data_IF_262185090841
#
_entry.id   IF_262185090841
#
_cell.length_a   1.000
_cell.length_b   1.000
_cell.length_c   1.000
_cell.angle_alpha   90.00
_cell.angle_beta   90.00
_cell.angle_gamma   90.00
#
_symmetry.space_group_name_H-M   'P 1'
#
loop_
_entity.id
_entity.type
_entity.pdbx_description
1 polymer ?
#
# COMPACT_ATOMS: atom_id res chain seq x y z
N UNK A 1 17.16 4.20 2.16
CA UNK A 1 16.12 4.70 1.17
C UNK A 1 15.68 5.76 0.88
N UNK A 2 14.60 6.52 -0.39
CA UNK A 2 14.99 7.49 -0.52
C UNK A 2 13.74 8.05 -1.43
N UNK A 3 12.70 9.55 -1.17
CA UNK A 3 12.11 9.51 -2.46
C UNK A 3 12.39 9.68 -3.51
N UNK A 4 11.69 8.83 -4.63
CA UNK A 4 12.06 9.16 -6.42
C UNK A 4 11.77 9.79 -6.79
N UNK A 5 10.38 10.45 -6.60
CA UNK A 5 9.60 11.79 -7.37
C UNK A 5 9.07 12.47 -6.58
N UNK A 6 8.26 13.26 -7.40
CA UNK A 6 7.25 14.16 -7.08
C UNK A 6 8.00 15.47 -5.77
N UNK A 7 7.01 15.90 -5.44
CA UNK A 7 7.26 17.50 -4.15
C UNK A 7 8.67 16.96 -3.10
N UNK A 8 8.77 15.51 -2.81
CA UNK A 8 9.48 15.71 -1.60
C UNK A 8 11.11 14.51 -2.67
N UNK A 9 11.17 14.59 -3.24
CA UNK A 9 12.40 13.82 -4.04
C UNK A 9 13.40 14.00 -4.01
N UNK A 10 14.27 13.19 -3.42
CA UNK A 10 15.59 12.87 -3.00
C UNK A 10 15.86 12.95 -1.73
N UNK A 11 14.44 13.25 -0.68
CA UNK A 11 14.96 13.29 0.61
C UNK A 11 14.96 11.79 1.16
N UNK A 12 16.34 11.77 2.35
CA UNK A 12 16.30 10.47 2.81
C UNK A 12 14.77 10.27 3.91
N UNK A 13 14.64 8.72 3.71
CA UNK A 13 13.95 7.86 4.88
C UNK A 13 14.84 7.20 5.63
N UNK A 14 14.57 7.13 6.99
CA UNK A 14 15.24 6.09 7.86
C UNK A 14 14.26 4.78 7.56
N UNK A 15 15.24 3.93 8.22
CA UNK A 15 14.65 2.47 7.74
C UNK A 15 14.75 1.55 9.26
N UNK A 16 13.60 0.88 9.45
CA UNK A 16 13.62 -0.06 10.42
C UNK A 16 14.78 -0.73 11.15
N UNK A 17 15.95 -0.32 11.98
CA UNK A 17 16.70 -1.66 12.51
C UNK A 17 16.10 -2.54 13.04
N UNK A 18 16.70 -4.17 12.27
CA UNK A 18 16.28 -5.52 13.14
C UNK A 18 15.09 -5.57 12.55
N UNK A 19 14.44 -5.60 11.53
CA UNK A 19 12.89 -6.28 11.13
C UNK A 19 13.90 -6.98 9.92
N UNK A 20 13.76 -8.32 9.96
CA UNK A 20 14.25 -9.38 8.71
C UNK A 20 13.47 -8.61 7.39
N UNK A 21 12.68 -7.57 7.55
CA UNK A 21 11.76 -6.95 6.52
C UNK A 21 12.64 -6.00 5.32
N UNK A 22 12.97 -6.94 3.96
CA UNK A 22 13.55 -6.01 2.72
C UNK A 22 12.73 -5.15 2.21
N UNK A 23 13.22 -3.85 2.44
CA UNK A 23 12.47 -3.21 1.89
C UNK A 23 11.99 -3.13 0.52
N UNK A 24 11.48 -2.81 0.28
CA UNK A 24 10.62 -2.17 -1.32
C UNK A 24 12.11 -1.26 -1.64
N UNK A 25 12.49 -2.32 -2.49
CA UNK A 25 13.89 -1.59 -3.73
C UNK A 25 13.28 -0.38 -3.88
N UNK A 26 13.95 0.64 -4.23
CA UNK A 26 13.71 1.99 -5.00
C UNK A 26 13.92 1.46 -6.17
N UNK A 27 14.34 0.83 -6.89
CA UNK A 27 13.39 -0.09 -8.49
C UNK A 27 12.09 -0.49 -8.59
N UNK A 28 11.72 -0.76 -7.39
CA UNK A 28 10.25 -1.48 -7.76
C UNK A 28 9.16 -0.38 -7.14
N UNK A 29 9.61 0.54 -6.00
CA UNK A 29 8.81 1.56 -5.86
C UNK A 29 8.77 2.36 -7.81
N UNK A 30 9.36 2.56 -8.00
CA UNK A 30 9.38 3.42 -9.04
C UNK A 30 8.34 2.84 -10.06
N UNK A 31 8.81 1.19 -10.61
CA UNK A 31 7.80 0.28 -10.91
C UNK A 31 6.63 0.21 -10.78
N UNK A 32 6.25 0.17 -9.69
CA UNK A 32 4.78 0.56 -8.65
C UNK A 32 4.34 1.80 -9.50
N UNK A 33 5.44 3.46 -9.49
CA UNK A 33 4.43 4.29 -9.34
C UNK A 33 4.40 4.68 -11.10
N UNK A 34 5.26 4.10 -11.52
CA UNK A 34 5.14 4.05 -13.52
C UNK A 34 3.63 3.55 -13.55
N UNK A 35 3.08 2.44 -13.33
CA UNK A 35 2.34 1.79 -13.25
C UNK A 35 0.69 2.58 -12.64
N UNK A 36 1.13 2.99 -11.62
CA UNK A 36 0.04 4.21 -11.11
C UNK A 36 0.12 5.36 -11.20
N UNK A 37 0.68 5.40 -12.38
CA UNK A 37 0.86 7.22 -13.04
C UNK A 37 -0.53 7.14 -13.50
N UNK A 38 -1.05 8.87 -13.42
CA UNK A 38 -2.20 8.98 -13.34
C UNK A 38 -3.51 8.74 -12.38
N UNK A 39 -2.82 7.83 -11.50
CA UNK A 39 -4.00 7.36 -10.25
C UNK A 39 -3.76 7.86 -8.82
N UNK A 40 -2.16 7.92 -8.89
CA UNK A 40 -1.93 8.36 -7.74
C UNK A 40 -2.27 9.98 -7.20
N UNK A 41 -2.12 11.22 -8.41
CA UNK A 41 -2.83 12.59 -7.92
C UNK A 41 -4.24 12.40 -8.14
N UNK A 42 -4.45 12.92 -6.90
CA UNK A 42 -6.13 13.46 -6.49
C UNK A 42 -6.45 12.18 -5.42
N UNK A 43 -5.99 11.12 -5.73
CA UNK A 43 -6.19 9.92 -5.17
C UNK A 43 -6.06 9.74 -3.88
N UNK A 44 -6.81 8.78 -3.05
CA UNK A 44 -7.41 8.07 -1.75
C UNK A 44 -6.00 6.98 -1.54
N UNK A 45 -5.01 6.84 -0.80
CA UNK A 45 -4.17 5.74 -0.61
C UNK A 45 -3.91 5.32 0.71
N UNK A 46 -4.47 3.90 0.62
CA UNK A 46 -3.72 2.95 1.90
C UNK A 46 -2.46 2.26 1.80
N UNK A 47 -1.49 2.22 2.62
CA UNK A 47 -0.40 1.69 2.60
C UNK A 47 -0.60 0.56 3.97
N UNK A 48 -0.86 -0.63 4.00
CA UNK A 48 -1.18 -1.72 4.42
C UNK A 48 0.20 -2.65 4.81
N UNK A 49 0.09 -2.54 5.95
CA UNK A 49 1.58 -3.15 6.59
C UNK A 49 3.07 -2.10 6.42
N UNK A 50 2.71 -0.60 6.50
CA UNK A 50 3.34 0.25 5.89
C UNK A 50 4.92 0.62 6.27
N UNK A 51 5.05 -0.10 7.38
CA UNK A 51 7.05 -0.52 7.84
C UNK A 51 7.09 1.33 7.76
N UNK A 52 8.36 1.46 7.33
CA UNK A 52 8.79 3.01 7.29
C UNK A 52 8.07 3.70 7.03
N UNK A 53 6.79 3.29 6.20
CA UNK A 53 5.81 4.49 4.94
C UNK A 53 6.59 4.97 3.92
N UNK A 54 7.39 4.37 3.76
CA UNK A 54 7.94 5.16 1.94
C UNK A 54 7.19 4.52 1.28
N UNK A 55 6.30 3.59 0.74
CA UNK A 55 5.46 3.71 -0.34
C UNK A 55 4.60 4.55 -0.28
N UNK A 56 3.92 5.14 1.25
CA UNK A 56 2.74 5.81 1.36
C UNK A 56 3.01 7.56 1.15
N UNK A 57 4.79 7.22 1.56
CA UNK A 57 5.18 8.97 1.41
C UNK A 57 5.57 9.74 -0.02
N UNK A 58 5.82 8.42 -0.93
CA UNK A 58 6.22 8.19 -2.27
C UNK A 58 5.05 8.69 -2.89
N UNK A 59 3.74 8.37 -2.19
CA UNK A 59 2.57 8.65 -3.06
C UNK A 59 1.92 9.81 -2.28
N UNK A 60 1.93 10.46 -1.54
CA UNK A 60 2.01 11.81 -0.78
C UNK A 60 2.64 12.77 -2.15
N UNK A 61 4.20 12.65 -2.40
CA UNK A 61 4.76 13.27 -3.07
C UNK A 61 4.83 12.83 -4.74
N UNK A 62 3.53 12.22 -5.10
CA UNK A 62 3.52 12.54 -6.24
C UNK A 62 1.94 12.83 -6.02
N UNK A 63 1.33 13.61 -5.47
CA UNK A 63 0.36 14.09 -5.26
C UNK A 63 -0.91 13.64 -5.28
N UNK A 64 -1.33 11.84 -4.05
CA UNK A 64 -1.91 11.61 -3.69
C UNK A 64 -2.40 12.66 -2.69
N UNK A 65 -4.01 12.87 -3.11
CA UNK A 65 -4.95 13.97 -2.14
C UNK A 65 -4.76 13.34 -0.52
N UNK A 66 -4.70 12.08 0.25
CA UNK A 66 -4.29 11.46 1.04
C UNK A 66 -4.28 10.12 1.15
N UNK A 67 -2.69 9.76 1.91
CA UNK A 67 -2.38 8.59 2.48
C UNK A 67 -2.79 8.24 3.90
N UNK A 68 -3.53 6.85 4.38
CA UNK A 68 -3.98 6.37 5.64
C UNK A 68 -2.78 5.12 5.77
N UNK A 69 -1.81 5.37 6.31
CA UNK A 69 -0.74 4.48 6.84
C UNK A 69 -1.18 3.26 8.21
N UNK A 70 -1.33 1.96 7.53
CA UNK A 70 -1.47 1.27 8.64
C UNK A 70 -0.34 0.12 8.80
N UNK A 71 -0.25 0.53 10.38
CA UNK A 71 1.12 -0.29 10.84
C UNK A 71 1.15 -0.53 12.09
N UNK A 72 0.88 -2.12 12.42
CA UNK A 72 0.76 -2.62 13.57
C UNK A 72 1.57 -2.38 14.78
N UNK A 73 3.35 -2.64 14.05
CA UNK A 73 4.43 -2.26 15.42
C UNK A 73 4.28 -0.25 15.56
N UNK A 74 4.42 0.07 16.70
CA UNK A 74 4.78 0.92 17.04
C UNK A 74 5.69 1.59 16.98
N UNK A 75 6.44 1.10 17.02
CA UNK A 75 8.06 1.32 16.75
C UNK A 75 8.47 1.72 15.30
N UNK A 76 7.67 1.45 14.53
CA UNK A 76 7.03 0.83 12.53
C UNK A 76 6.49 2.88 12.98
N UNK A 77 5.38 2.66 13.51
CA UNK A 77 4.53 3.69 13.61
C UNK A 77 5.05 5.34 13.70
N UNK A 78 5.76 5.24 14.66
CA UNK A 78 6.57 6.78 15.42
C UNK A 78 7.62 6.49 14.13
N UNK A 79 8.45 5.87 13.25
CA UNK A 79 9.63 5.85 12.54
C UNK A 79 8.68 6.50 11.36
N UNK A 80 7.25 5.98 10.53
CA UNK A 80 6.52 6.95 9.64
C UNK A 80 6.35 8.50 10.06
N UNK A 81 6.06 8.57 11.24
CA UNK A 81 5.84 9.76 11.99
C UNK A 81 7.05 10.67 11.37
N UNK A 82 8.62 10.33 12.20
CA UNK A 82 9.30 10.97 12.00
C UNK A 82 9.97 11.34 10.33
N UNK A 83 9.70 10.38 9.38
CA UNK A 83 9.48 10.22 8.50
C UNK A 83 8.79 11.12 7.75
N UNK A 84 7.85 11.24 7.79
CA UNK A 84 6.64 12.49 7.50
C UNK A 84 7.21 13.93 7.86
N UNK A 85 7.86 14.26 9.00
CA UNK A 85 8.42 15.44 9.49
C UNK A 85 9.24 15.98 8.48
N UNK A 86 10.46 14.98 8.39
CA UNK A 86 11.32 15.14 8.10
C UNK A 86 11.33 15.40 6.34
N UNK A 87 10.37 14.76 5.93
CA UNK A 87 9.23 15.20 4.63
C UNK A 87 8.98 16.43 4.50
N UNK A 88 9.06 17.30 5.40
CA UNK A 88 7.89 18.51 5.95
C UNK A 88 6.42 18.18 5.14
N UNK A 89 5.79 16.63 5.37
CA UNK A 89 4.98 16.50 5.42
C UNK A 89 3.87 16.80 6.61
N UNK A 90 3.00 17.57 6.72
CA UNK A 90 2.24 18.49 7.82
C UNK A 90 1.01 18.07 7.81
N UNK A 91 0.25 17.55 6.66
CA UNK A 91 -1.06 17.23 6.04
C UNK A 91 -1.86 16.43 5.61
N UNK A 92 -2.48 15.54 5.17
CA UNK A 92 -2.90 14.93 4.14
C UNK A 92 -2.71 13.27 4.25
N UNK A 93 -2.16 13.05 5.68
CA UNK A 93 -2.52 11.43 6.38
C UNK A 93 -2.51 11.73 7.26
N UNK A 94 -3.00 10.00 7.79
CA UNK A 94 -3.37 9.66 9.00
C UNK A 94 -2.63 8.53 9.03
N UNK A 95 -2.01 8.19 10.45
CA UNK A 95 -1.31 7.02 10.89
C UNK A 95 -2.07 5.81 11.84
N UNK A 96 -2.55 4.94 11.43
CA UNK A 96 -3.37 4.52 12.48
C UNK A 96 -2.53 2.90 12.60
N UNK A 97 -2.26 2.76 14.23
CA UNK A 97 -1.52 1.70 14.87
C UNK A 97 -1.96 0.98 14.61
N UNK A 98 -2.33 0.02 14.27
CA UNK A 98 -3.56 -1.83 14.42
C UNK A 98 -2.96 -2.27 13.55
N UNK A 99 -3.82 -3.26 13.44
CA UNK A 99 -3.31 -4.58 12.54
C UNK A 99 -4.20 -4.27 11.04
N UNK A 100 -3.85 -4.53 9.81
CA UNK A 100 -4.57 -4.65 8.62
C UNK A 100 -5.88 -5.13 8.80
N UNK A 101 -6.48 -6.35 9.21
CA UNK A 101 -7.71 -6.97 9.25
C UNK A 101 -8.53 -6.02 10.00
N UNK A 102 -8.53 -5.88 11.27
CA UNK A 102 -8.80 -5.04 12.22
C UNK A 102 -8.64 -3.07 11.64
N UNK A 103 -7.97 -2.97 10.45
CA UNK A 103 -8.27 -1.86 10.03
C UNK A 103 -9.11 -1.92 8.75
N UNK A 104 -9.29 -2.88 8.07
CA UNK A 104 -9.96 -2.94 6.80
C UNK A 104 -11.54 -3.18 7.45
N UNK A 105 -11.86 -3.82 8.88
CA UNK A 105 -13.20 -4.16 9.43
C UNK A 105 -14.20 -2.72 10.07
N UNK A 106 -13.03 -2.05 10.62
CA UNK A 106 -12.99 -0.57 10.73
C UNK A 106 -13.17 0.30 9.49
N UNK A 107 -12.59 0.28 8.62
CA UNK A 107 -13.73 0.95 7.61
C UNK A 107 -14.36 0.54 6.84
N UNK A 108 -14.50 -1.13 6.63
CA UNK A 108 -16.21 -1.29 6.16
C UNK A 108 -17.50 -1.00 7.28
N UNK A 109 -17.18 -1.12 8.82
CA UNK A 109 -17.92 -0.23 9.49
C UNK A 109 -18.31 1.11 9.41
N UNK A 110 -17.64 1.74 8.49
CA UNK A 110 -17.48 3.53 8.72
C UNK A 110 -17.83 3.57 7.16
N UNK A 111 -18.16 2.84 6.13
CA UNK A 111 -18.20 3.24 4.92
C UNK A 111 -16.85 3.82 4.33
N UNK A 112 -15.82 4.02 4.39
CA UNK A 112 -14.67 4.35 4.22
C UNK A 112 -14.42 3.72 2.77
N UNK A 113 -14.35 4.60 1.92
CA UNK A 113 -13.58 4.23 0.79
C UNK A 113 -12.26 4.66 -0.19
N UNK A 114 -11.44 4.34 -0.71
CA UNK A 114 -10.08 4.88 -0.78
C UNK A 114 -9.76 3.77 -2.60
N UNK A 115 -9.11 5.11 -3.00
CA UNK A 115 -8.80 4.25 -4.81
C UNK A 115 -7.67 3.30 -4.68
N UNK A 116 -6.78 3.50 -3.86
CA UNK A 116 -5.82 2.57 -4.22
C UNK A 116 -5.43 2.17 -2.53
N UNK A 117 -4.96 0.92 -2.67
CA UNK A 117 -4.70 0.08 -1.08
C UNK A 117 -3.51 -0.76 -2.04
N UNK A 118 -1.95 -0.55 -1.39
CA UNK A 118 -1.07 -0.71 -1.29
C UNK A 118 -0.80 -1.96 -0.05
N UNK A 119 -0.67 -3.11 -0.30
CA UNK A 119 -0.69 -3.89 0.94
C UNK A 119 0.86 -5.18 0.45
N UNK A 120 1.70 -4.81 1.69
CA UNK A 120 3.17 -5.75 1.73
C UNK A 120 3.09 -6.25 2.85
N UNK A 121 2.66 -7.36 3.37
CA UNK A 121 2.89 -7.93 5.02
C UNK A 121 3.91 -8.54 4.72
N UNK A 122 4.79 -9.27 6.29
CA UNK A 122 5.64 -9.83 6.22
C UNK A 122 4.91 -11.65 5.24
N UNK A 123 6.56 -11.70 4.81
CA UNK A 123 6.45 -12.70 3.95
C UNK A 123 5.85 -14.25 4.57
N UNK A 124 5.15 -15.26 4.17
CA UNK A 124 4.81 -16.21 4.45
C UNK A 124 3.17 -16.46 5.22
N UNK A 125 2.91 -14.84 5.32
CA UNK A 125 1.77 -15.07 6.35
C UNK A 125 0.45 -15.60 5.77
N UNK A 126 -0.99 -16.41 6.21
CA UNK A 126 -1.92 -16.49 5.84
C UNK A 126 -2.63 -15.28 5.61
N UNK A 127 -2.13 -13.96 5.89
CA UNK A 127 -2.45 -12.90 6.07
C UNK A 127 -2.56 -12.43 4.48
N UNK A 128 -2.40 -12.70 3.77
CA UNK A 128 -2.56 -12.50 2.25
C UNK A 128 -4.02 -12.53 1.82
N UNK A 129 -4.53 -13.84 1.97
CA UNK A 129 -5.53 -14.71 1.74
C UNK A 129 -6.96 -13.81 2.35
N UNK A 130 -6.75 -13.59 3.75
CA UNK A 130 -7.47 -12.94 4.59
C UNK A 130 -8.20 -11.44 4.29
N UNK A 131 -6.83 -10.64 3.97
CA UNK A 131 -6.78 -9.33 3.90
C UNK A 131 -7.52 -9.44 2.27
N UNK A 132 -7.06 -10.12 1.25
CA UNK A 132 -7.96 -9.69 -0.20
C UNK A 132 -8.88 -10.15 0.16
N UNK A 133 -9.82 -11.49 0.91
CA UNK A 133 -11.14 -11.75 0.79
C UNK A 133 -11.69 -10.55 1.34
N UNK A 134 -10.81 -9.77 2.67
CA UNK A 134 -11.74 -8.70 3.03
C UNK A 134 -11.68 -7.75 2.44
N UNK A 135 -10.90 -7.20 1.44
CA UNK A 135 -10.95 -6.15 0.61
C UNK A 135 -12.08 -6.53 -0.18
N UNK A 136 -12.36 -7.86 -1.21
CA UNK A 136 -13.05 -7.84 -1.95
C UNK A 136 -14.36 -8.22 -2.10
N UNK A 137 -14.85 -8.55 -0.41
CA UNK A 137 -15.94 -8.53 0.41
C UNK A 137 -16.82 -7.19 0.67
N UNK A 138 -15.84 -6.56 1.09
CA UNK A 138 -15.70 -5.02 1.99
C UNK A 138 -16.33 -4.08 0.73
N UNK A 139 -17.59 -3.08 0.88
CA UNK A 139 -17.37 -2.06 0.07
C UNK A 139 -16.29 -0.33 0.15
N UNK A 140 -15.05 -1.06 0.43
CA UNK A 140 -14.23 0.10 0.73
C UNK A 140 -13.24 0.50 -0.13
N UNK A 141 -13.49 -0.87 -1.39
CA UNK A 141 -12.32 0.41 -2.48
C UNK A 141 -13.63 1.05 -3.67
N UNK A 142 -13.07 2.13 -3.81
CA UNK A 142 -13.96 2.94 -4.92
C UNK A 142 -13.99 2.53 -6.04
N UNK A 143 -15.14 3.03 -6.85
CA UNK A 143 -15.52 1.74 -8.27
C UNK A 143 -14.52 1.74 -9.39
N UNK A 144 -13.69 2.66 -9.46
CA UNK A 144 -12.26 2.85 -10.07
C UNK A 144 -11.15 2.04 -9.32
N UNK A 145 -11.15 1.94 -8.12
CA UNK A 145 -10.13 1.39 -7.89
C UNK A 145 -9.57 0.45 -7.55
N UNK A 146 -8.41 0.20 -7.08
CA UNK A 146 -7.27 -0.85 -6.83
C UNK A 146 -6.70 -1.74 -5.75
N UNK A 147 -6.20 -2.78 -5.98
CA UNK A 147 -5.49 -3.23 -4.92
C UNK A 147 -3.86 -3.76 -5.61
N UNK A 148 -3.10 -3.64 -4.52
CA UNK A 148 -1.30 -4.07 -5.30
C UNK A 148 -1.05 -4.71 -4.54
N UNK A 149 -0.65 -6.06 -4.64
CA UNK A 149 0.20 -6.59 -3.55
C UNK A 149 1.51 -6.88 -3.66
N UNK A 150 2.45 -6.75 -2.79
CA UNK A 150 3.55 -6.95 -3.05
C UNK A 150 4.14 -8.19 -2.31
N UNK A 151 4.28 -9.75 -3.05
CA UNK A 151 4.69 -11.18 -2.78
C UNK A 151 5.72 -11.04 -3.23
N UNK A 152 6.10 -12.07 -2.42
CA UNK A 152 7.42 -13.73 -2.69
C UNK A 152 6.86 -13.84 -4.60
N UNK A 153 7.90 -13.61 -5.27
CA UNK A 153 7.73 -14.33 -6.56
C UNK A 153 7.47 -16.10 -6.40
N UNK A 154 7.31 -16.74 -5.46
CA UNK A 154 6.92 -18.00 -5.42
C UNK A 154 6.22 -18.22 -5.15
N UNK A 155 5.33 -17.07 -4.21
CA UNK A 155 3.99 -17.09 -3.26
C UNK A 155 2.65 -17.02 -4.38
N UNK A 156 1.79 -17.90 -4.09
CA UNK A 156 0.67 -17.98 -5.92
C UNK A 156 -0.19 -17.30 -4.55
N UNK A 157 -0.77 -15.90 -5.18
CA UNK A 157 -1.96 -15.23 -4.53
C UNK A 157 -3.13 -16.42 -5.49
N UNK A 158 -4.13 -16.25 -5.08
CA UNK A 158 -5.72 -16.76 -5.96
C UNK A 158 -5.58 -16.49 -7.02
N UNK A 159 -6.15 -16.60 -8.26
CA UNK A 159 -6.30 -16.16 -9.54
C UNK A 159 -7.66 -14.88 -9.40
N UNK A 160 -8.46 -14.99 -8.24
CA UNK A 160 -9.49 -13.81 -8.01
C UNK A 160 -9.87 -14.23 -6.28
N UNK A 161 -10.28 -13.41 -6.24
CA UNK A 161 -11.29 -12.62 -5.28
C UNK A 161 -12.18 -12.44 -5.26
N UNK A 162 -13.10 -13.10 -4.64
CA UNK A 162 -14.57 -12.84 -5.10
C UNK A 162 -14.46 -11.97 -6.87
N UNK A 163 -15.18 -10.83 -6.70
CA UNK A 163 -15.31 -9.76 -7.52
C UNK A 163 -13.73 -8.79 -7.90
N UNK A 164 -12.79 -9.35 -6.87
CA UNK A 164 -11.07 -8.63 -7.47
C UNK A 164 -10.11 -9.80 -8.17
N UNK A 165 -9.91 -9.26 -9.07
CA UNK A 165 -9.22 -10.08 -10.38
C UNK A 165 -7.87 -9.32 -10.94
N UNK A 166 -6.81 -10.05 -10.91
CA UNK A 166 -5.65 -9.56 -11.37
C UNK A 166 -5.91 -9.52 -12.86
N UNK A 167 -5.11 -8.05 -13.42
CA UNK A 167 -5.11 -7.72 -14.37
C UNK A 167 -3.43 -7.39 -14.98
N UNK A 168 -2.70 -7.26 -14.00
CA UNK A 168 -1.13 -7.33 -13.99
C UNK A 168 -0.19 -7.79 -12.96
N UNK A 169 0.95 -8.16 -13.39
CA UNK A 169 1.78 -8.59 -12.69
C UNK A 169 3.47 -7.96 -13.60
N UNK A 170 3.96 -7.37 -11.81
CA UNK A 170 5.63 -7.62 -12.48
C UNK A 170 6.23 -7.71 -11.42
N UNK A 171 7.43 -9.03 -12.04
CA UNK A 171 8.25 -9.68 -11.21
C UNK A 171 9.49 -8.94 -11.33
N UNK A 172 10.52 -8.70 -10.19
CA UNK A 172 11.82 -7.99 -10.10
C UNK A 172 11.97 -8.86 -8.98
N UNK A 173 13.32 -10.41 -9.61
CA UNK A 173 14.24 -10.86 -8.42
C UNK A 173 13.35 -11.92 -7.78
N UNK A 174 12.99 -11.50 -6.34
CA UNK A 174 12.15 -12.61 -5.59
C UNK A 174 11.25 -11.56 -5.55
N UNK A 175 10.84 -10.71 -5.91
CA UNK A 175 9.62 -10.13 -5.49
C UNK A 175 8.31 -9.52 -6.70
N UNK A 176 7.30 -9.86 -6.75
CA UNK A 176 6.16 -9.68 -7.32
C UNK A 176 5.17 -8.73 -6.87
N UNK A 177 4.76 -7.44 -8.00
CA UNK A 177 3.48 -6.93 -8.25
C UNK A 177 2.36 -7.07 -8.49
N UNK A 178 1.73 -7.87 -7.77
CA UNK A 178 0.26 -8.09 -8.64
C UNK A 178 -0.92 -7.43 -8.61
N UNK A 179 -1.30 -6.74 -9.44
CA UNK A 179 -2.05 -5.68 -9.60
C UNK A 179 -3.85 -5.96 -9.53
N UNK A 180 -4.35 -5.78 -8.48
CA UNK A 180 -6.26 -5.97 -9.20
C UNK A 180 -7.03 -4.90 -8.70
N UNK A 181 -8.22 -5.24 -9.49
CA UNK A 181 -8.87 -4.33 -10.07
C UNK A 181 -10.80 -4.83 -9.76
N UNK A 182 -11.17 -4.59 -9.32
CA UNK A 182 -12.99 -5.05 -9.20
C UNK A 182 -13.39 -5.63 -10.30
N UNK A 183 -14.16 -6.52 -10.58
CA UNK A 183 -14.84 -6.68 -11.86
C UNK A 183 -15.94 -5.89 -12.43
N UNK A 184 -16.00 -4.87 -13.19
CA UNK A 184 -17.29 -4.64 -13.78
C UNK A 184 -18.25 -5.59 -13.97
N UNK A 185 -19.35 -5.32 -13.03
CA UNK A 185 -20.20 -6.17 -13.50
C UNK A 185 -20.91 -5.89 -14.98
N UNK A 186 -21.11 -6.81 -16.02
CA UNK A 186 -21.42 -6.04 -17.05
C UNK A 186 -23.13 -5.83 -17.03
N UNK A 187 -23.33 -4.66 -16.60
CA UNK A 187 -24.62 -4.12 -16.36
C UNK A 187 -25.78 -4.36 -17.72
#
# INVERSE_FOLDING_TARGET
>A
MRIISGMYKGRRLKTIEGLSVRPTSDRMRETLFNVLRGTVEGGKFVDLCAGSGAVGIEALSRGAAHVTFVESSRRAAAVISENLRHCGVEENFKIINRDALSTLKYFASHLLQFDIYYFDPPYDSELYHQVMWTLAKSKIIAEAGMVIVEHRTKFALLPNYDHLRPWREIAQGDTTLTFFSMERGIA
#
